data_IF_994510026464
#
_entry.id   IF_994510026464
#
_cell.length_a   1.000
_cell.length_b   1.000
_cell.length_c   1.000
_cell.angle_alpha   90.00
_cell.angle_beta   90.00
_cell.angle_gamma   90.00
#
_symmetry.space_group_name_H-M   'P 1'
#
loop_
_entity.id
_entity.type
_entity.pdbx_description
1 polymer ?
#
# COMPACT_ATOMS: atom_id res chain seq x y z
N UNK A 1 23.51 -7.52 -0.72
CA UNK A 1 23.22 -6.60 -1.57
C UNK A 1 22.47 -5.27 -0.77
N UNK A 2 23.44 -4.42 -0.34
CA UNK A 2 22.78 -3.11 0.54
C UNK A 2 21.85 -2.69 -1.05
N UNK A 3 20.84 -1.58 -0.59
CA UNK A 3 19.78 -1.07 -0.99
C UNK A 3 20.42 0.06 -1.29
N UNK A 4 19.85 0.31 -2.90
CA UNK A 4 20.50 2.18 -3.42
C UNK A 4 19.60 2.93 -2.64
N UNK A 5 20.66 4.25 -2.21
CA UNK A 5 20.27 5.00 -1.22
C UNK A 5 19.10 5.76 -2.24
N UNK A 6 18.25 5.67 -3.40
CA UNK A 6 17.33 6.27 -4.04
C UNK A 6 16.10 5.80 -3.55
N UNK A 7 16.33 4.54 -3.10
CA UNK A 7 15.26 4.05 -2.90
C UNK A 7 14.54 4.95 -1.44
N UNK A 8 15.15 5.29 -0.66
CA UNK A 8 14.87 5.72 0.75
C UNK A 8 14.42 7.07 0.61
N UNK A 9 15.08 7.60 -0.56
CA UNK A 9 14.03 9.23 -0.82
C UNK A 9 12.61 9.46 -0.08
N UNK A 10 11.68 8.15 -1.01
CA UNK A 10 10.07 8.42 -0.69
C UNK A 10 9.91 8.10 0.90
N UNK A 11 10.61 7.41 2.00
CA UNK A 11 10.53 7.49 3.01
C UNK A 11 10.34 8.79 3.63
N UNK A 12 11.80 9.55 3.25
CA UNK A 12 11.98 10.91 4.04
C UNK A 12 10.66 11.52 4.13
N UNK A 13 10.05 11.50 3.29
CA UNK A 13 8.39 12.52 2.64
C UNK A 13 7.55 11.52 3.16
N UNK A 14 7.54 10.63 3.90
CA UNK A 14 6.35 10.29 4.93
C UNK A 14 5.64 9.46 4.10
N UNK A 15 6.41 8.66 2.35
CA UNK A 15 6.08 7.29 2.05
C UNK A 15 6.13 6.09 3.00
N UNK A 16 4.86 5.02 2.72
CA UNK A 16 5.33 3.83 3.16
C UNK A 16 5.47 2.53 1.83
N UNK A 17 5.88 1.70 1.80
CA UNK A 17 5.98 0.70 1.17
C UNK A 17 5.23 -0.61 1.68
N UNK A 18 4.45 -1.19 1.29
CA UNK A 18 3.38 -2.21 1.74
C UNK A 18 3.65 -3.66 0.62
N UNK A 19 4.30 -4.56 1.56
CA UNK A 19 4.23 -5.87 0.76
C UNK A 19 3.35 -7.13 0.86
N UNK A 20 3.00 -7.28 -0.02
CA UNK A 20 1.15 -8.41 0.35
C UNK A 20 1.69 -9.26 -0.48
N UNK A 21 1.78 -10.48 0.18
CA UNK A 21 1.78 -12.21 0.34
C UNK A 21 0.72 -12.45 -0.22
N UNK A 22 0.75 -13.19 -1.38
CA UNK A 22 -0.98 -13.95 -1.87
C UNK A 22 -1.35 -15.30 -1.05
N UNK A 23 -2.05 -15.76 -1.04
CA UNK A 23 -2.59 -16.88 -0.06
C UNK A 23 -2.26 -18.13 -0.76
N UNK A 24 -2.13 -17.96 -2.49
CA UNK A 24 -1.67 -18.72 -3.38
C UNK A 24 -0.23 -19.11 -3.99
N UNK A 25 0.38 -18.54 -2.74
CA UNK A 25 1.58 -19.15 -2.83
C UNK A 25 3.23 -18.62 -3.32
N UNK A 26 3.06 -17.92 -4.20
CA UNK A 26 4.08 -17.06 -4.92
C UNK A 26 3.56 -15.70 -5.46
N UNK A 27 2.66 -14.86 -5.60
CA UNK A 27 2.14 -13.89 -6.04
C UNK A 27 2.69 -12.97 -4.81
N UNK A 28 3.72 -11.64 -4.79
CA UNK A 28 3.85 -10.38 -4.06
C UNK A 28 3.47 -9.45 -4.91
N UNK A 29 2.53 -8.79 -4.12
CA UNK A 29 1.99 -7.17 -4.75
C UNK A 29 2.75 -5.93 -4.23
N UNK A 30 3.25 -4.66 -4.57
CA UNK A 30 4.15 -4.64 -3.98
C UNK A 30 3.17 -2.55 -4.47
N UNK A 31 2.51 -1.94 -3.14
CA UNK A 31 2.09 -0.99 -2.87
C UNK A 31 2.32 -0.05 -2.32
N UNK A 32 2.15 1.30 -2.97
CA UNK A 32 2.82 2.35 -1.61
C UNK A 32 1.17 3.23 -1.03
N UNK A 33 1.84 3.39 0.01
CA UNK A 33 1.03 4.27 0.97
C UNK A 33 1.59 5.98 0.94
N UNK A 34 0.74 6.96 0.14
CA UNK A 34 1.16 7.72 0.06
C UNK A 34 1.22 8.78 2.21
N UNK A 35 1.60 10.00 1.89
CA UNK A 35 1.84 11.18 3.10
C UNK A 35 0.41 11.08 3.69
N UNK A 36 -0.28 11.50 2.74
CA UNK A 36 -1.69 11.61 2.16
C UNK A 36 -2.64 10.64 2.67
N UNK A 37 -2.43 8.93 2.88
CA UNK A 37 -2.54 8.28 3.06
C UNK A 37 -3.70 7.50 2.15
N UNK A 38 -3.33 8.15 1.02
CA UNK A 38 -4.32 7.04 0.05
C UNK A 38 -2.93 6.02 -0.91
N UNK A 39 -3.61 4.94 -1.05
CA UNK A 39 -2.95 3.79 -1.90
C UNK A 39 -2.92 3.66 -3.44
N UNK A 40 -1.90 3.59 -3.65
CA UNK A 40 -1.45 3.18 -4.65
C UNK A 40 -0.97 2.29 -5.33
N UNK A 41 -1.26 1.09 -6.04
CA UNK A 41 -1.17 -0.18 -6.44
C UNK A 41 0.17 -0.47 -7.71
N UNK A 42 0.03 0.38 -8.30
CA UNK A 42 0.88 0.22 -9.48
C UNK A 42 2.28 1.91 -9.74
N UNK A 43 3.12 1.38 -10.72
CA UNK A 43 4.01 2.30 -11.13
C UNK A 43 3.46 3.38 -12.02
N UNK A 44 2.41 3.10 -12.36
CA UNK A 44 1.24 4.23 -13.59
C UNK A 44 1.01 4.83 -12.40
N UNK A 45 0.25 4.66 -11.86
CA UNK A 45 -0.37 5.40 -10.47
C UNK A 45 0.22 6.09 -9.48
N UNK A 46 2.01 6.04 -9.51
CA UNK A 46 2.72 6.40 -8.39
C UNK A 46 2.82 7.72 -9.74
N UNK A 47 3.72 7.67 -10.73
CA UNK A 47 3.95 8.33 -11.75
C UNK A 47 2.42 9.41 -12.18
N UNK A 48 1.36 9.07 -12.22
CA UNK A 48 0.32 10.27 -11.95
C UNK A 48 0.45 10.51 -10.87
N UNK A 49 0.64 10.40 -9.93
CA UNK A 49 0.56 11.11 -8.21
C UNK A 49 1.00 11.89 -8.29
N UNK A 50 2.85 11.75 -8.57
CA UNK A 50 3.88 12.66 -8.81
C UNK A 50 3.44 13.56 -9.49
N UNK A 51 3.28 13.85 -10.63
CA UNK A 51 3.35 14.72 -11.77
C UNK A 51 2.64 16.30 -11.21
N UNK A 52 1.63 16.33 -9.93
CA UNK A 52 0.89 17.06 -9.37
C UNK A 52 1.32 17.71 -8.10
N UNK A 53 2.19 17.34 -7.22
CA UNK A 53 2.71 17.10 -6.38
C UNK A 53 4.13 16.79 -5.17
N UNK A 54 4.67 16.61 -6.12
CA UNK A 54 6.27 16.60 -5.08
C UNK A 54 7.68 16.42 -6.09
N UNK A 55 8.66 16.45 -5.37
CA UNK A 55 10.10 16.69 -5.81
C UNK A 55 10.70 15.26 -5.58
N UNK A 56 9.67 14.10 -5.52
CA UNK A 56 10.47 12.90 -5.80
C UNK A 56 10.04 12.23 -7.15
N UNK A 57 10.70 11.58 -7.96
CA UNK A 57 10.67 11.13 -9.50
C UNK A 57 10.31 9.74 -9.03
N UNK A 58 9.83 8.85 -10.09
CA UNK A 58 9.50 7.56 -10.07
C UNK A 58 10.53 6.20 -9.79
N UNK A 59 11.62 6.96 -10.13
CA UNK A 59 13.02 6.07 -9.82
C UNK A 59 13.21 5.95 -8.63
N UNK A 60 12.63 6.78 -7.62
CA UNK A 60 12.74 6.66 -6.25
C UNK A 60 12.30 5.66 -5.17
N UNK A 61 10.80 5.09 -6.18
CA UNK A 61 10.14 4.30 -5.99
C UNK A 61 10.87 2.82 -6.69
N UNK A 62 10.39 1.21 -5.79
CA UNK A 62 11.12 0.16 -5.99
C UNK A 62 9.47 -0.96 -5.81
N UNK A 63 9.20 -1.59 -7.24
CA UNK A 63 8.45 -2.34 -7.45
C UNK A 63 8.70 -3.94 -7.03
N UNK A 64 10.22 -3.90 -6.65
CA UNK A 64 10.50 -5.15 -6.29
C UNK A 64 9.80 -6.23 -5.71
N UNK A 65 9.45 -7.49 -5.97
CA UNK A 65 8.39 -8.12 -5.35
C UNK A 65 9.03 -8.91 -4.05
N UNK A 66 9.94 -8.24 -3.21
CA UNK A 66 10.53 -8.83 -1.72
C UNK A 66 10.22 -7.78 -0.86
N UNK A 67 10.10 -8.43 0.08
CA UNK A 67 10.81 -7.38 1.61
C UNK A 67 11.94 -7.06 1.17
N UNK A 68 12.04 -5.62 1.49
CA UNK A 68 13.74 -4.61 2.24
C UNK A 68 14.18 -5.30 3.02
N UNK A 69 13.59 -5.18 3.83
CA UNK A 69 14.08 -5.39 5.34
C UNK A 69 13.69 -4.28 6.05
N UNK A 70 13.51 -2.98 5.80
CA UNK A 70 13.32 -1.66 6.43
C UNK A 70 12.57 -1.92 7.73
N UNK A 71 12.24 -0.68 8.49
CA UNK A 71 11.58 -1.08 9.73
C UNK A 71 10.29 -0.52 9.41
N UNK A 72 8.93 -1.20 10.31
CA UNK A 72 7.74 -0.78 10.22
C UNK A 72 7.08 0.31 9.59
N UNK A 73 7.66 1.45 10.60
CA UNK A 73 7.81 2.99 9.99
C UNK A 73 7.25 2.84 8.33
N UNK A 74 8.50 2.44 7.35
CA UNK A 74 8.89 2.69 6.22
C UNK A 74 7.90 1.61 5.23
N UNK A 75 8.05 0.20 5.69
CA UNK A 75 7.87 -0.87 5.31
C UNK A 75 6.91 -1.81 6.00
N UNK A 76 5.99 -2.11 5.21
CA UNK A 76 4.54 -2.82 5.91
C UNK A 76 4.54 -4.34 5.13
N UNK A 77 4.89 -5.72 5.75
CA UNK A 77 4.82 -6.96 5.13
C UNK A 77 3.55 -7.30 5.79
N UNK A 78 2.43 -8.07 4.37
CA UNK A 78 1.01 -8.47 5.76
C UNK A 78 0.38 -9.62 4.26
N UNK A 79 0.10 -10.73 4.74
CA UNK A 79 -1.02 -11.47 3.83
C UNK A 79 -1.92 -10.48 3.19
N UNK A 80 -2.08 -11.24 2.07
CA UNK A 80 -3.74 -10.84 1.41
C UNK A 80 -4.95 -11.38 2.58
N UNK A 81 -5.79 -10.49 2.80
CA UNK A 81 -6.80 -11.26 3.69
C UNK A 81 -7.30 -12.58 2.58
N UNK A 82 -7.67 -13.84 3.01
CA UNK A 82 -8.17 -14.60 1.91
C UNK A 82 -9.43 -14.23 2.11
N UNK A 83 -10.51 -14.50 1.00
CA UNK A 83 -11.97 -14.24 0.44
C UNK A 83 -12.72 -14.25 1.71
N UNK A 84 -12.20 -15.94 2.73
CA UNK A 84 -13.00 -16.16 3.49
C UNK A 84 -13.42 -14.94 4.91
N UNK A 85 -12.45 -14.01 4.71
CA UNK A 85 -12.53 -13.00 6.05
C UNK A 85 -12.56 -11.34 5.21
N UNK A 86 -13.18 -11.45 4.12
CA UNK A 86 -13.91 -10.31 3.16
C UNK A 86 -15.31 -10.08 3.83
N UNK A 87 -15.71 -11.30 3.57
CA UNK A 87 -17.57 -11.48 3.45
C UNK A 87 -18.14 -10.86 5.33
N UNK A 88 -16.84 -11.55 6.28
CA UNK A 88 -17.44 -11.29 7.52
C UNK A 88 -17.32 -9.52 8.15
N UNK A 89 -16.73 -8.87 7.24
CA UNK A 89 -16.02 -7.14 7.77
C UNK A 89 -17.32 -6.35 6.60
N UNK A 90 -18.42 -7.27 6.00
CA UNK A 90 -19.55 -6.09 5.24
C UNK A 90 -20.79 -6.00 6.49
N UNK A 91 -20.53 -6.67 7.57
CA UNK A 91 -22.25 -6.59 8.59
C UNK A 91 -22.21 -5.58 9.50
N UNK A 92 -21.80 -4.49 9.11
CA UNK A 92 -21.59 -3.19 10.31
C UNK A 92 -22.17 -1.87 9.73
N UNK A 93 -23.42 -1.84 9.34
CA UNK A 93 -23.92 -0.70 9.54
C UNK A 93 -25.42 -0.05 9.58
N UNK A 94 -25.84 -0.19 10.72
CA UNK A 94 -27.51 0.03 10.65
C UNK A 94 -28.23 1.23 9.94
N UNK A 95 -29.20 1.49 9.58
CA UNK A 95 -30.13 2.64 9.82
C UNK A 95 -31.59 2.25 10.15
N UNK A 96 -31.50 2.82 11.64
CA UNK A 96 -33.26 2.23 12.16
C UNK A 96 -33.58 3.62 11.74
N UNK A 97 -35.13 3.72 10.98
CA UNK A 97 -36.02 4.84 10.97
C UNK A 97 -37.13 3.91 10.16
N UNK A 98 -38.63 3.92 10.43
CA UNK A 98 -39.56 4.78 11.40
C UNK A 98 -40.71 3.66 11.17
N UNK A 99 -41.46 3.56 12.39
CA UNK A 99 -42.92 3.18 12.00
C UNK A 99 -44.04 4.76 11.94
N UNK A 100 -44.16 4.65 10.65
CA UNK A 100 -45.56 5.47 10.63
C UNK A 100 -46.90 4.61 9.73
N UNK A 101 -47.73 4.30 10.06
CA UNK A 101 -49.03 3.89 9.50
C UNK A 101 -49.40 2.30 9.66
#
# INVERSE_FOLDING_TARGET
>A
MPMDPIFNRPFEYGWKREVVYRTNGNAIDIYYRTPDKKKLRSKPEVREYLKQRTRLKIENFTFKRKALGLDNSKEICRNAYSTERAENNRGGNGINNENYF
#
